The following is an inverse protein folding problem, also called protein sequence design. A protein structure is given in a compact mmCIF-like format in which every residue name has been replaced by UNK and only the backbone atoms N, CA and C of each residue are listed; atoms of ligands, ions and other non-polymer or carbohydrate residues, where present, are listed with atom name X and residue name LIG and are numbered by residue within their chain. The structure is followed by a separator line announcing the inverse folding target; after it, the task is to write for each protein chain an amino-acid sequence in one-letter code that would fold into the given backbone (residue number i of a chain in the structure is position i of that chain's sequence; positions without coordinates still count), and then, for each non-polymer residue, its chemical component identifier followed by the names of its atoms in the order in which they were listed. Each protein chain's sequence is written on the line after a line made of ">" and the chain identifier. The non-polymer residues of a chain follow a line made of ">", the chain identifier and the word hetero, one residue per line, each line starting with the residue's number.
data_IF_846308472817
#
_entry.id   IF_846308472817
#
_cell.length_a   1.000
_cell.length_b   1.000
_cell.length_c   1.000
_cell.angle_alpha   90.00
_cell.angle_beta   90.00
_cell.angle_gamma   90.00
#
_symmetry.space_group_name_H-M   'P 1'
#
loop_
_entity.id
_entity.type
_entity.pdbx_description
1 polymer ?
#
# COMPACT_ATOMS: atom_id res chain seq x y z
N UNK A 1 -27.83 42.88 -44.70
CA UNK A 1 -28.18 42.73 -43.68
C UNK A 1 -27.16 41.51 -43.47
N UNK A 2 -26.29 41.17 -42.65
CA UNK A 2 -25.79 39.63 -42.96
C UNK A 2 -26.09 39.04 -41.56
N UNK A 3 -26.96 37.97 -41.72
CA UNK A 3 -27.60 36.97 -40.98
C UNK A 3 -26.37 36.35 -40.08
N UNK A 4 -26.18 37.14 -38.78
CA UNK A 4 -24.91 36.63 -37.84
C UNK A 4 -26.27 35.90 -36.65
N UNK A 5 -27.19 35.35 -36.96
CA UNK A 5 -28.00 33.68 -36.67
C UNK A 5 -27.12 33.28 -35.80
N UNK A 6 -27.00 33.52 -34.44
CA UNK A 6 -26.38 32.58 -33.43
C UNK A 6 -25.04 32.32 -33.34
N UNK A 7 -24.13 33.00 -32.49
CA UNK A 7 -22.80 32.58 -32.18
C UNK A 7 -23.45 31.31 -30.73
N UNK A 8 -23.10 30.22 -30.98
CA UNK A 8 -23.03 29.36 -30.15
C UNK A 8 -21.61 29.35 -29.09
N UNK A 9 -21.82 29.68 -28.08
CA UNK A 9 -20.54 29.28 -27.30
C UNK A 9 -20.33 28.15 -26.62
N UNK A 10 -19.46 27.04 -27.10
CA UNK A 10 -18.89 26.09 -26.47
C UNK A 10 -17.68 25.99 -26.21
N UNK A 11 -18.17 25.52 -24.91
CA UNK A 11 -16.49 25.57 -23.99
C UNK A 11 -16.31 23.97 -23.78
N UNK A 12 -14.88 23.75 -24.07
CA UNK A 12 -14.08 22.50 -23.99
C UNK A 12 -13.22 22.51 -22.79
N UNK A 13 -13.10 21.26 -22.19
CA UNK A 13 -11.77 20.69 -21.59
C UNK A 13 -10.62 20.51 -21.82
N UNK A 14 -9.15 20.68 -21.56
CA UNK A 14 -7.91 20.16 -22.08
C UNK A 14 -7.66 19.25 -21.08
N UNK A 15 -7.63 19.39 -19.65
CA UNK A 15 -6.80 19.09 -18.55
C UNK A 15 -5.61 18.79 -19.11
N UNK A 16 -5.59 17.50 -18.26
CA UNK A 16 -4.04 16.94 -18.28
C UNK A 16 -3.96 16.45 -19.51
N UNK A 17 -5.10 15.93 -20.53
CA UNK A 17 -4.94 15.07 -21.38
C UNK A 17 -3.66 15.46 -22.36
N UNK A 18 -3.15 16.56 -22.80
CA UNK A 18 -2.13 16.95 -23.86
C UNK A 18 -0.55 16.65 -22.87
N UNK A 19 -0.52 16.33 -21.87
CA UNK A 19 0.84 15.84 -21.19
C UNK A 19 0.62 13.83 -21.48
N UNK A 20 -0.73 13.45 -21.23
CA UNK A 20 -0.83 12.10 -21.15
C UNK A 20 -0.78 11.66 -22.04
N UNK A 21 -1.52 12.28 -23.46
CA UNK A 21 -1.37 11.92 -25.17
C UNK A 21 0.13 11.65 -25.02
N UNK A 22 0.99 12.96 -24.67
CA UNK A 22 2.52 13.26 -25.09
C UNK A 22 3.56 11.76 -24.60
N UNK A 23 2.80 11.39 -23.81
CA UNK A 23 3.18 9.87 -23.45
C UNK A 23 3.18 9.00 -23.74
N UNK A 24 1.60 8.66 -24.32
CA UNK A 24 0.60 7.39 -24.78
C UNK A 24 1.64 7.62 -26.23
N UNK A 25 1.68 8.88 -27.11
CA UNK A 25 1.93 8.66 -28.36
C UNK A 25 3.64 8.28 -28.08
N UNK A 26 4.79 8.76 -27.43
CA UNK A 26 5.62 8.39 -27.35
C UNK A 26 5.78 6.97 -26.84
N UNK A 27 5.18 6.25 -26.01
CA UNK A 27 5.21 5.40 -26.02
C UNK A 27 4.34 4.28 -27.10
N UNK A 28 4.08 5.08 -27.64
CA UNK A 28 3.14 4.03 -29.04
C UNK A 28 1.64 2.96 -28.57
N UNK A 29 1.60 3.78 -27.33
CA UNK A 29 0.64 3.13 -26.73
C UNK A 29 -0.78 2.75 -27.28
N UNK A 30 -1.25 3.35 -27.89
CA UNK A 30 -2.78 2.83 -28.68
C UNK A 30 -2.41 2.03 -29.89
N UNK A 31 -1.22 2.12 -30.58
CA UNK A 31 -0.87 1.25 -31.32
C UNK A 31 -0.20 -0.17 -31.01
N UNK A 32 0.14 -0.12 -29.65
CA UNK A 32 0.45 -1.39 -28.85
C UNK A 32 -0.88 -2.27 -28.82
N UNK A 33 -1.81 -1.37 -28.64
CA UNK A 33 -3.53 -2.22 -28.07
C UNK A 33 -4.14 -2.66 -29.25
N UNK A 34 -3.89 -1.37 -30.37
CA UNK A 34 -4.19 -2.24 -31.42
C UNK A 34 -3.84 -3.27 -32.05
N UNK A 35 -2.83 -3.23 -32.17
CA UNK A 35 -2.17 -4.64 -32.77
C UNK A 35 -2.21 -5.75 -32.21
N UNK A 36 -2.47 -5.87 -30.72
CA UNK A 36 -3.21 -7.01 -29.49
C UNK A 36 -4.85 -7.21 -29.73
N UNK A 37 -5.42 -6.36 -30.13
CA UNK A 37 -6.93 -6.54 -30.29
C UNK A 37 -7.30 -6.02 -31.58
N UNK A 38 -6.85 -7.24 -33.10
CA UNK A 38 -6.96 -7.08 -34.21
C UNK A 38 -8.69 -6.82 -34.18
N UNK A 39 -9.18 -6.42 -35.44
CA UNK A 39 -10.59 -6.25 -35.37
C UNK A 39 -10.45 -5.58 -37.22
N UNK A 40 -11.48 -6.20 -37.74
CA UNK A 40 -12.35 -5.82 -39.07
C UNK A 40 -12.10 -4.15 -38.92
N UNK A 41 -11.36 -3.13 -40.00
CA UNK A 41 -12.04 -2.20 -40.15
C UNK A 41 -13.35 -1.71 -40.68
N UNK A 42 -14.38 -0.59 -39.70
CA UNK A 42 -15.56 -0.80 -39.53
C UNK A 42 -15.54 0.91 -40.11
N UNK A 43 -15.67 1.60 -40.72
CA UNK A 43 -15.48 3.48 -41.08
C UNK A 43 -16.03 3.96 -39.91
N UNK A 44 -17.44 3.43 -39.67
CA UNK A 44 -18.32 3.94 -38.98
C UNK A 44 -18.72 3.55 -37.20
N UNK A 45 -17.71 2.88 -36.63
CA UNK A 45 -17.62 2.45 -35.41
C UNK A 45 -16.49 2.90 -34.96
N UNK A 46 -16.67 2.98 -32.92
CA UNK A 46 -15.82 3.10 -32.71
C UNK A 46 -15.08 1.89 -32.14
N UNK A 47 -13.58 1.63 -32.76
CA UNK A 47 -12.87 0.22 -32.27
C UNK A 47 -13.07 -0.23 -30.85
N UNK A 48 -12.55 -1.63 -30.69
CA UNK A 48 -12.48 -2.29 -29.34
C UNK A 48 -11.16 -1.08 -28.76
N UNK A 49 -10.28 -1.20 -29.48
CA UNK A 49 -8.91 -0.67 -28.97
C UNK A 49 -9.05 0.55 -29.03
N UNK A 50 -9.65 1.36 -29.54
CA UNK A 50 -9.99 2.82 -28.79
C UNK A 50 -10.88 2.94 -27.85
N UNK A 51 -12.19 2.26 -27.29
CA UNK A 51 -12.40 2.12 -26.41
C UNK A 51 -11.66 2.18 -25.47
N UNK A 52 -10.52 1.06 -25.18
CA UNK A 52 -10.22 0.54 -24.16
C UNK A 52 -8.83 1.96 -23.88
N UNK A 53 -8.53 2.98 -25.24
CA UNK A 53 -7.37 3.93 -24.98
C UNK A 53 -8.26 5.05 -23.85
N UNK A 54 -9.71 5.20 -24.60
CA UNK A 54 -10.14 6.09 -23.74
C UNK A 54 -10.69 5.44 -22.60
N UNK A 55 -10.85 4.70 -22.23
CA UNK A 55 -11.02 4.35 -20.50
C UNK A 55 -9.75 4.43 -19.38
N UNK A 56 -8.67 3.78 -20.52
CA UNK A 56 -7.19 4.29 -19.77
C UNK A 56 -6.83 5.74 -19.74
N UNK A 57 -7.56 7.00 -20.42
CA UNK A 57 -7.26 8.02 -20.22
C UNK A 57 -8.41 8.55 -18.88
N UNK A 58 -9.37 8.25 -18.75
CA UNK A 58 -10.52 8.42 -17.90
C UNK A 58 -9.52 7.77 -16.30
N UNK A 59 -9.07 6.38 -16.31
CA UNK A 59 -8.85 5.76 -15.13
C UNK A 59 -7.60 6.74 -14.64
N UNK A 60 -6.39 7.67 -15.17
CA UNK A 60 -5.90 8.69 -15.02
C UNK A 60 -6.64 9.81 -14.63
N UNK A 61 -7.49 10.20 -15.63
CA UNK A 61 -7.88 11.55 -14.97
C UNK A 61 -9.34 11.49 -13.97
N UNK A 62 -10.07 11.29 -14.57
CA UNK A 62 -11.60 11.45 -14.35
C UNK A 62 -11.97 10.05 -12.92
N UNK A 63 -11.41 8.87 -13.53
CA UNK A 63 -11.87 7.64 -12.51
C UNK A 63 -13.24 7.57 -12.42
N UNK A 64 -13.98 8.14 -13.30
CA UNK A 64 -15.33 8.01 -13.46
C UNK A 64 -15.83 6.43 -13.71
N UNK A 65 -17.21 6.04 -13.06
CA UNK A 65 -17.68 5.07 -13.33
C UNK A 65 -18.36 4.38 -14.92
N UNK A 66 -18.03 3.40 -15.76
CA UNK A 66 -18.78 3.40 -17.12
C UNK A 66 -19.86 3.32 -17.10
N UNK A 67 -21.00 4.23 -16.56
CA UNK A 67 -22.04 4.26 -17.02
C UNK A 67 -22.44 5.92 -17.16
N UNK A 68 -21.26 6.55 -16.65
CA UNK A 68 -21.14 8.01 -16.84
C UNK A 68 -20.10 8.21 -17.58
N UNK A 69 -19.78 7.32 -18.60
CA UNK A 69 -18.40 8.10 -19.53
C UNK A 69 -18.79 8.84 -20.61
N UNK A 70 -19.52 8.51 -21.25
CA UNK A 70 -20.03 9.83 -22.44
C UNK A 70 -20.65 11.18 -21.80
N UNK A 71 -21.26 11.24 -20.79
CA UNK A 71 -20.92 12.30 -20.02
C UNK A 71 -19.72 13.53 -20.09
N UNK A 72 -18.90 12.62 -19.46
CA UNK A 72 -17.72 12.81 -19.50
C UNK A 72 -16.69 13.11 -20.70
N UNK A 73 -16.82 12.40 -21.55
CA UNK A 73 -15.92 12.61 -23.14
C UNK A 73 -16.82 13.96 -23.86
N UNK A 74 -18.07 14.18 -23.48
CA UNK A 74 -18.66 15.26 -24.22
C UNK A 74 -18.02 16.60 -23.82
N UNK A 75 -17.36 16.36 -22.17
CA UNK A 75 -16.53 17.86 -22.01
C UNK A 75 -15.54 18.33 -22.67
N UNK A 76 -14.64 17.23 -23.70
CA UNK A 76 -13.89 17.26 -24.32
C UNK A 76 -13.63 17.98 -25.33
N UNK A 77 -12.84 18.21 -26.37
CA UNK A 77 -12.68 17.69 -27.95
C UNK A 77 -12.42 16.11 -27.84
N UNK A 78 -13.09 15.52 -28.81
CA UNK A 78 -13.23 14.20 -28.91
C UNK A 78 -12.13 14.06 -30.19
N UNK A 79 -10.87 14.88 -30.60
CA UNK A 79 -9.82 14.34 -30.99
C UNK A 79 -8.76 14.02 -30.20
N UNK A 80 -8.80 14.63 -28.80
CA UNK A 80 -8.11 14.11 -27.82
C UNK A 80 -8.26 12.24 -27.45
N UNK A 81 -9.04 12.17 -27.57
CA UNK A 81 -9.40 10.99 -27.47
C UNK A 81 -8.97 9.69 -29.05
N UNK A 82 -8.76 10.04 -29.86
CA UNK A 82 -8.40 9.78 -31.37
C UNK A 82 -10.05 9.56 -32.00
N UNK A 83 -11.03 10.68 -31.92
CA UNK A 83 -12.31 9.99 -31.99
C UNK A 83 -12.64 11.26 -33.03
N UNK A 84 -13.72 10.88 -34.19
CA UNK A 84 -14.33 11.50 -34.78
C UNK A 84 -15.56 11.97 -33.94
N UNK A 85 -15.89 13.92 -34.05
CA UNK A 85 -16.83 14.33 -34.03
C UNK A 85 -18.44 13.35 -33.72
N UNK A 86 -18.24 12.62 -34.89
CA UNK A 86 -19.57 12.06 -35.14
C UNK A 86 -20.00 10.80 -34.33
N UNK A 87 -18.15 10.23 -33.88
CA UNK A 87 -18.16 9.34 -33.16
C UNK A 87 -18.87 9.16 -32.16
N UNK A 88 -19.45 10.12 -31.10
CA UNK A 88 -19.18 10.76 -30.04
C UNK A 88 -20.75 9.85 -29.17
N UNK A 89 -21.53 10.12 -30.38
CA UNK A 89 -22.92 9.30 -30.33
C UNK A 89 -23.33 7.96 -29.88
N UNK A 90 -22.14 7.28 -30.11
CA UNK A 90 -21.85 5.60 -30.33
C UNK A 90 -21.35 5.06 -29.08
N UNK A 91 -20.82 6.28 -28.06
CA UNK A 91 -20.36 5.88 -26.74
C UNK A 91 -21.39 5.41 -25.77
N UNK A 92 -21.29 4.42 -25.10
CA UNK A 92 -22.24 3.90 -24.25
C UNK A 92 -20.98 2.52 -23.32
N UNK A 93 -21.66 2.54 -22.22
CA UNK A 93 -20.82 1.39 -21.34
C UNK A 93 -20.91 0.24 -22.15
N UNK A 94 -22.26 -0.74 -22.71
CA UNK A 94 -21.86 -1.44 -23.21
C UNK A 94 -20.95 -1.86 -24.39
N UNK A 95 -20.64 -0.62 -25.14
CA UNK A 95 -19.29 -0.82 -26.08
C UNK A 95 -18.22 -0.66 -25.26
N UNK A 96 -17.97 -0.24 -24.09
CA UNK A 96 -16.62 0.11 -23.26
C UNK A 96 -17.00 -1.58 -22.34
N UNK A 97 -17.79 -2.07 -22.27
CA UNK A 97 -17.92 -3.92 -21.63
C UNK A 97 -17.10 -4.64 -23.00
N UNK A 98 -18.21 -4.56 -23.56
CA UNK A 98 -17.68 -5.50 -25.20
C UNK A 98 -16.08 -5.51 -25.30
N UNK A 99 -15.23 -4.26 -25.25
CA UNK A 99 -14.25 -3.80 -25.23
C UNK A 99 -13.25 -4.21 -24.67
N UNK A 100 -13.88 -4.21 -23.05
CA UNK A 100 -13.43 -5.42 -22.08
C UNK A 100 -13.16 -6.43 -22.06
N UNK A 101 -14.17 -7.31 -22.62
CA UNK A 101 -14.13 -8.78 -23.12
C UNK A 101 -13.14 -9.12 -24.15
N UNK A 102 -13.25 -8.58 -25.28
CA UNK A 102 -12.21 -8.44 -26.24
C UNK A 102 -10.63 -8.23 -25.30
N UNK A 103 -10.47 -7.57 -24.84
CA UNK A 103 -9.29 -6.78 -24.01
C UNK A 103 -8.71 -8.61 -23.14
N UNK A 104 -9.84 -9.25 -22.72
CA UNK A 104 -9.87 -9.98 -21.47
C UNK A 104 -9.78 -11.46 -22.57
N UNK A 105 -10.10 -11.83 -23.62
CA UNK A 105 -9.83 -12.89 -24.67
C UNK A 105 -8.35 -12.69 -25.37
N UNK A 106 -7.92 -11.19 -25.75
CA UNK A 106 -6.59 -11.02 -25.84
C UNK A 106 -4.79 -11.78 -25.10
N UNK A 107 -4.26 -11.73 -25.70
CA UNK A 107 -2.84 -12.41 -24.96
C UNK A 107 -2.39 -11.32 -24.45
N UNK A 108 -2.78 -10.82 -23.07
CA UNK A 108 -2.41 -9.35 -21.90
C UNK A 108 -0.81 -9.76 -21.61
N UNK A 109 -0.58 -11.25 -21.33
CA UNK A 109 0.84 -11.22 -20.82
C UNK A 109 1.73 -10.39 -21.98
N UNK A 110 2.07 -10.87 -23.22
CA UNK A 110 2.19 -10.36 -24.57
C UNK A 110 2.75 -8.83 -24.43
N UNK A 111 0.93 -7.93 -24.81
CA UNK A 111 0.56 -7.05 -24.69
C UNK A 111 1.40 -6.30 -23.29
N UNK A 112 1.40 -6.75 -22.13
CA UNK A 112 1.96 -5.96 -20.96
C UNK A 112 3.18 -6.03 -21.07
N UNK A 113 4.18 -7.25 -21.87
CA UNK A 113 5.49 -7.25 -22.12
C UNK A 113 6.17 -6.13 -23.08
N UNK A 114 5.45 -6.21 -24.45
CA UNK A 114 5.68 -5.34 -24.92
C UNK A 114 6.05 -3.48 -24.73
N UNK A 115 4.71 -3.06 -23.92
CA UNK A 115 4.23 -1.84 -23.31
C UNK A 115 5.92 -1.64 -22.52
N UNK A 116 6.29 -2.63 -21.56
CA UNK A 116 6.78 -2.84 -20.17
C UNK A 116 8.41 -2.51 -21.72
N UNK A 117 8.65 -3.20 -22.54
CA UNK A 117 9.94 -3.31 -23.30
C UNK A 117 10.15 -1.71 -24.08
N UNK A 118 8.54 -1.18 -24.64
CA UNK A 118 8.76 0.18 -25.30
C UNK A 118 9.34 1.11 -24.36
N UNK A 119 8.32 1.04 -22.93
CA UNK A 119 8.84 2.14 -21.95
C UNK A 119 10.18 2.03 -21.29
N UNK A 120 10.84 0.84 -21.57
CA UNK A 120 12.43 0.83 -21.22
C UNK A 120 13.36 1.18 -21.79
N UNK A 121 13.11 1.12 -23.45
CA UNK A 121 14.27 1.43 -24.53
C UNK A 121 13.59 2.99 -24.78
N UNK A 122 12.13 3.54 -24.68
CA UNK A 122 11.85 4.74 -25.18
C UNK A 122 12.42 5.52 -23.76
N UNK A 123 12.40 5.45 -22.64
CA UNK A 123 12.34 5.85 -21.60
C UNK A 123 13.92 6.09 -21.04
N UNK A 124 15.09 4.93 -21.31
CA UNK A 124 16.34 4.69 -21.13
C UNK A 124 16.04 4.12 -19.60
N UNK A 125 15.33 3.38 -19.44
CA UNK A 125 15.07 3.23 -18.18
C UNK A 125 16.36 2.35 -17.33
N UNK A 126 17.09 2.35 -16.17
CA UNK A 126 17.66 1.62 -15.46
C UNK A 126 16.64 0.54 -14.55
N UNK A 127 17.52 -0.99 -15.63
CA UNK A 127 17.16 -2.03 -14.98
C UNK A 127 18.29 -2.57 -13.90
N UNK A 128 18.58 -2.04 -12.96
CA UNK A 128 19.70 -2.50 -11.85
C UNK A 128 19.14 -2.46 -10.76
N UNK A 129 18.26 -2.30 -10.36
CA UNK A 129 17.05 -2.64 -9.39
C UNK A 129 15.85 -2.40 -9.53
N UNK A 130 15.11 -3.47 -8.78
CA UNK A 130 13.68 -3.35 -8.84
C UNK A 130 13.39 -3.79 -7.60
N UNK A 131 11.75 -2.49 -7.14
CA UNK A 131 10.85 -2.56 -5.88
C UNK A 131 9.77 -3.45 -6.16
N UNK A 132 9.68 -4.51 -5.27
CA UNK A 132 8.33 -5.09 -5.36
C UNK A 132 7.60 -4.84 -4.16
N UNK A 133 6.43 -4.54 -4.56
CA UNK A 133 5.34 -4.67 -3.29
C UNK A 133 3.92 -5.69 -3.79
N UNK A 134 2.88 -5.45 -2.82
CA UNK A 134 1.94 -6.48 -2.96
C UNK A 134 0.67 -5.75 -1.58
N UNK A 135 -0.08 -5.02 -2.88
CA UNK A 135 -1.18 -4.84 -2.46
C UNK A 135 -2.95 -5.13 -1.94
N UNK A 136 -3.95 -5.13 -2.18
CA UNK A 136 -4.91 -5.68 -2.00
C UNK A 136 -6.19 -4.17 -2.99
N UNK A 137 -6.97 -4.83 -4.21
CA UNK A 137 -7.44 -4.48 -4.54
C UNK A 137 -8.92 -4.67 -3.64
N UNK A 138 -9.68 -3.80 -3.03
CA UNK A 138 -10.99 -4.32 -2.37
C UNK A 138 -12.64 -4.39 -2.83
N UNK A 139 -13.06 -5.26 -2.98
CA UNK A 139 -14.52 -5.19 -3.80
C UNK A 139 -15.52 -4.73 -2.99
N UNK A 140 -16.93 -4.29 -3.69
CA UNK A 140 -18.06 -4.09 -2.85
C UNK A 140 -18.80 -4.76 -3.72
N UNK A 141 -20.02 -5.15 -3.84
CA UNK A 141 -21.26 -6.42 -4.12
C UNK A 141 -21.03 -7.84 -4.32
N UNK A 142 -21.55 -8.30 -5.25
CA UNK A 142 -21.94 -9.93 -4.99
C UNK A 142 -20.66 -10.84 -6.03
N UNK A 143 -20.53 -10.15 -6.89
CA UNK A 143 -19.22 -11.01 -7.58
C UNK A 143 -18.97 -12.47 -7.60
N UNK A 144 -20.42 -12.98 -7.37
CA UNK A 144 -20.82 -14.48 -7.60
C UNK A 144 -20.06 -15.79 -8.53
N UNK A 145 -20.14 -14.81 -9.98
CA UNK A 145 -19.12 -15.43 -10.55
C UNK A 145 -17.57 -15.30 -10.83
N UNK A 146 -17.25 -14.57 -9.57
CA UNK A 146 -15.93 -14.02 -9.64
C UNK A 146 -15.04 -15.49 -8.62
N UNK A 147 -14.78 -16.84 -9.70
CA UNK A 147 -14.79 -17.84 -8.54
C UNK A 147 -13.55 -18.81 -8.59
N UNK A 148 -12.88 -18.46 -9.90
CA UNK A 148 -11.56 -18.55 -10.90
C UNK A 148 -11.96 -19.74 -11.54
N UNK A 149 -12.77 -19.51 -12.00
CA UNK A 149 -13.30 -20.72 -12.73
C UNK A 149 -12.81 -20.28 -14.39
N UNK A 150 -12.86 -21.48 -15.24
CA UNK A 150 -12.76 -21.31 -16.64
C UNK A 150 -13.66 -20.39 -17.29
N UNK A 151 -13.16 -19.19 -17.97
CA UNK A 151 -14.34 -18.38 -18.40
C UNK A 151 -13.48 -18.23 -19.90
N UNK A 152 -14.23 -18.35 -21.45
CA UNK A 152 -13.41 -18.22 -22.32
C UNK A 152 -11.73 -18.96 -22.87
N UNK A 153 -11.86 -19.95 -21.91
CA UNK A 153 -10.68 -21.09 -22.46
C UNK A 153 -9.65 -20.14 -21.44
N UNK A 154 -9.65 -19.44 -20.56
CA UNK A 154 -8.76 -18.69 -19.56
C UNK A 154 -9.46 -18.74 -18.25
N UNK A 155 -8.39 -19.04 -17.34
CA UNK A 155 -8.45 -19.05 -15.78
C UNK A 155 -8.79 -17.81 -14.88
N UNK A 156 -9.75 -17.73 -14.44
CA UNK A 156 -9.71 -15.96 -14.01
C UNK A 156 -9.22 -16.21 -12.03
N UNK A 157 -9.27 -14.60 -11.99
CA UNK A 157 -8.81 -15.02 -10.29
C UNK A 157 -10.19 -14.82 -9.74
N UNK A 158 -9.80 -15.68 -8.24
CA UNK A 158 -11.29 -15.76 -7.47
C UNK A 158 -10.99 -14.35 -6.54
N UNK A 159 -11.87 -13.19 -6.58
CA UNK A 159 -12.20 -12.81 -5.89
C UNK A 159 -12.92 -12.87 -4.29
N UNK A 160 -12.12 -13.02 -3.41
CA UNK A 160 -11.68 -13.60 -2.13
C UNK A 160 -11.52 -13.28 -1.02
N UNK A 161 -12.20 -13.19 0.12
CA UNK A 161 -11.51 -12.52 1.23
C UNK A 161 -10.10 -13.22 1.29
N UNK A 162 -9.44 -12.38 2.64
CA UNK A 162 -7.89 -12.83 3.04
C UNK A 162 -7.40 -11.30 3.68
N UNK A 163 -5.79 -11.39 3.80
CA UNK A 163 -5.53 -10.34 4.84
C UNK A 163 -5.69 -9.02 3.98
N UNK A 164 -6.40 -8.05 4.05
CA UNK A 164 -6.77 -7.02 3.34
C UNK A 164 -5.47 -6.16 3.67
N UNK A 165 -4.76 -5.25 2.56
CA UNK A 165 -4.05 -4.16 3.43
C UNK A 165 -4.50 -2.43 3.72
N UNK A 166 -5.52 -2.80 3.45
CA UNK A 166 -6.72 -1.71 4.24
C UNK A 166 -7.32 -1.90 5.70
N UNK A 167 -6.92 -3.35 5.93
CA UNK A 167 -7.35 -3.47 7.30
C UNK A 167 -8.73 -3.48 7.04
N UNK A 168 -9.40 -4.20 6.06
CA UNK A 168 -11.33 -4.94 5.77
C UNK A 168 -11.13 -6.19 5.37
N UNK A 169 -11.07 -6.79 6.57
CA UNK A 169 -11.50 -8.64 6.07
C UNK A 169 -12.48 -8.83 6.18
N UNK A 170 -13.66 -7.81 6.17
CA UNK A 170 -14.70 -7.88 6.03
C UNK A 170 -15.37 -8.16 4.22
N UNK A 171 -14.21 -7.24 3.73
CA UNK A 171 -14.69 -7.26 2.13
C UNK A 171 -13.57 -8.35 1.39
N UNK A 172 -14.41 -8.80 0.03
CA UNK A 172 -13.37 -9.22 -0.55
C UNK A 172 -12.43 -8.50 -1.21
N UNK A 173 -11.76 -8.87 -2.00
CA UNK A 173 -10.41 -8.86 -2.55
C UNK A 173 -9.69 -9.82 -3.67
N UNK A 174 -8.58 -8.87 -4.49
CA UNK A 174 -7.69 -9.44 -5.12
C UNK A 174 -6.57 -9.18 -4.08
N UNK A 175 -5.16 -10.07 -4.91
CA UNK A 175 -4.12 -9.51 -4.57
C UNK A 175 -3.42 -9.21 -5.27
N UNK A 176 -2.70 -7.48 -5.48
CA UNK A 176 -2.54 -6.77 -6.98
C UNK A 176 -0.92 -6.68 -6.36
N UNK A 177 0.40 -7.76 -7.47
CA UNK A 177 1.31 -7.71 -6.98
C UNK A 177 2.20 -7.09 -8.11
N UNK A 178 2.93 -6.05 -7.72
CA UNK A 178 3.50 -4.77 -8.50
C UNK A 178 4.83 -4.74 -8.36
N UNK A 179 6.00 -4.77 -9.52
CA UNK A 179 7.31 -4.02 -9.95
C UNK A 179 7.88 -3.22 -10.36
N UNK A 180 8.34 -2.20 -9.56
CA UNK A 180 8.83 -0.82 -10.50
C UNK A 180 10.56 -0.95 -10.46
N UNK A 181 11.15 -0.13 -11.51
CA UNK A 181 12.03 0.49 -11.39
C UNK A 181 12.54 1.11 -10.48
N UNK A 182 13.61 1.54 -9.88
CA UNK A 182 14.22 2.23 -8.76
C UNK A 182 14.10 3.77 -9.62
N UNK A 183 14.74 3.88 -10.97
CA UNK A 183 14.44 4.69 -11.95
C UNK A 183 13.09 5.12 -12.30
N UNK A 184 12.62 6.58 -11.45
CA UNK A 184 11.48 6.46 -11.64
C UNK A 184 10.20 6.23 -11.31
N UNK A 185 10.33 4.88 -10.40
CA UNK A 185 9.34 4.23 -10.32
C UNK A 185 8.23 3.56 -11.28
N UNK A 186 9.09 3.27 -12.57
CA UNK A 186 8.30 3.13 -13.53
C UNK A 186 7.99 1.36 -13.96
N UNK A 187 6.26 1.12 -13.72
CA UNK A 187 6.14 -0.29 -13.63
C UNK A 187 6.86 -0.98 -14.67
N UNK A 188 7.20 -2.12 -14.35
CA UNK A 188 7.78 -3.27 -15.81
C UNK A 188 7.07 -4.71 -15.13
N UNK A 189 6.29 -5.34 -13.77
CA UNK A 189 5.84 -6.21 -13.80
C UNK A 189 4.58 -5.88 -12.94
N UNK A 190 3.53 -6.88 -13.32
CA UNK A 190 2.37 -6.96 -12.25
C UNK A 190 2.08 -8.32 -12.30
N UNK A 191 1.23 -8.81 -11.76
CA UNK A 191 0.63 -9.89 -11.42
C UNK A 191 -0.84 -9.44 -10.43
N UNK A 192 -1.96 -10.42 -10.74
CA UNK A 192 -3.19 -10.22 -9.98
C UNK A 192 -2.77 -12.26 -9.52
N UNK A 193 -3.42 -12.22 -8.07
CA UNK A 193 -4.06 -13.39 -7.69
C UNK A 193 -5.11 -13.24 -6.76
N UNK A 194 -5.34 -14.33 -6.53
CA UNK A 194 -6.94 -14.47 -5.89
C UNK A 194 -7.19 -14.03 -4.46
N UNK A 195 -7.46 -13.48 -3.97
CA UNK A 195 -7.86 -12.69 -2.81
C UNK A 195 -7.63 -13.30 -1.61
N UNK A 196 -7.14 -14.46 -1.56
CA UNK A 196 -6.66 -15.30 0.01
C UNK A 196 -4.72 -16.10 -0.41
N UNK A 197 -4.47 -15.71 -2.13
CA UNK A 197 -2.93 -16.06 -1.87
C UNK A 197 -2.40 -15.31 -0.62
N UNK A 198 -1.22 -16.02 -0.40
CA UNK A 198 -0.22 -15.49 0.08
C UNK A 198 1.35 -15.04 -0.10
N UNK A 199 1.69 -13.93 0.20
CA UNK A 199 2.79 -12.86 -0.04
C UNK A 199 3.99 -14.03 -0.43
N UNK A 200 4.34 -14.44 0.43
CA UNK A 200 5.33 -15.55 0.43
C UNK A 200 5.99 -16.45 -0.40
N UNK A 201 5.48 -16.88 -1.40
CA UNK A 201 5.24 -17.58 -2.26
C UNK A 201 5.28 -16.92 -3.65
N UNK A 202 5.18 -15.77 -4.11
CA UNK A 202 5.34 -15.01 -5.05
C UNK A 202 7.00 -14.77 -5.89
N UNK A 203 7.96 -14.19 -4.57
CA UNK A 203 8.85 -13.88 -5.02
C UNK A 203 10.08 -14.41 -5.81
N UNK A 204 10.13 -15.62 -5.83
CA UNK A 204 10.71 -16.46 -6.66
C UNK A 204 10.39 -16.35 -8.08
N UNK A 205 9.00 -16.51 -8.64
CA UNK A 205 8.35 -16.61 -9.55
C UNK A 205 8.45 -15.06 -10.59
N UNK A 206 8.25 -14.08 -9.18
CA UNK A 206 8.34 -12.38 -9.92
C UNK A 206 10.03 -12.66 -10.41
N UNK A 207 10.99 -12.66 -9.67
CA UNK A 207 11.97 -12.88 -9.60
C UNK A 207 12.55 -13.47 -10.66
N UNK A 208 12.21 -14.51 -11.03
CA UNK A 208 12.38 -15.07 -12.67
C UNK A 208 12.17 -14.47 -13.76
N UNK A 209 11.15 -14.32 -13.41
CA UNK A 209 10.36 -13.29 -14.69
C UNK A 209 11.42 -11.80 -14.67
N UNK A 210 11.83 -11.11 -13.32
CA UNK A 210 12.27 -10.12 -13.96
C UNK A 210 13.55 -10.22 -14.79
N UNK A 211 14.52 -11.66 -14.11
CA UNK A 211 15.72 -11.93 -14.76
C UNK A 211 15.23 -12.57 -16.40
N UNK A 212 14.07 -13.11 -16.65
CA UNK A 212 13.72 -13.51 -18.33
C UNK A 212 13.59 -12.03 -18.65
N UNK A 213 13.09 -10.45 -18.14
CA UNK A 213 12.66 -9.56 -19.01
C UNK A 213 13.90 -8.48 -18.79
N UNK A 214 14.95 -8.87 -18.34
CA UNK A 214 16.38 -8.43 -17.88
C UNK A 214 17.44 -8.82 -18.64
N UNK A 215 16.98 -10.42 -19.08
CA UNK A 215 17.97 -11.31 -19.61
C UNK A 215 19.22 -11.40 -18.29
N UNK A 216 19.51 -11.07 -17.35
CA UNK A 216 20.56 -11.86 -16.58
C UNK A 216 20.49 -11.26 -15.20
N UNK A 217 21.01 -12.03 -14.27
CA UNK A 217 20.85 -11.83 -12.47
C UNK A 217 21.36 -10.37 -11.84
N UNK A 218 21.88 -9.79 -12.96
CA UNK A 218 22.85 -8.58 -12.28
C UNK A 218 22.13 -7.35 -11.55
N UNK A 219 20.63 -7.38 -10.73
CA UNK A 219 19.94 -6.46 -9.96
C UNK A 219 19.67 -6.76 -8.88
N UNK A 220 19.16 -5.76 -8.55
CA UNK A 220 19.02 -5.79 -6.75
C UNK A 220 17.49 -6.02 -6.88
N UNK A 221 16.85 -7.14 -6.14
CA UNK A 221 16.01 -7.21 -6.28
C UNK A 221 15.28 -6.78 -4.49
N UNK A 222 14.32 -5.48 -4.35
CA UNK A 222 14.28 -4.98 -3.10
C UNK A 222 13.14 -5.57 -2.80
N UNK A 223 12.77 -5.77 -1.38
CA UNK A 223 11.16 -6.42 -1.02
C UNK A 223 11.01 -6.52 0.00
N UNK A 224 10.03 -6.23 0.83
CA UNK A 224 9.31 -5.89 2.35
C UNK A 224 9.68 -7.49 2.71
N UNK A 225 9.27 -7.42 4.34
CA UNK A 225 9.78 -8.59 4.89
C UNK A 225 9.86 -10.10 4.63
N UNK A 226 8.79 -10.06 3.41
CA UNK A 226 8.02 -11.34 3.19
C UNK A 226 9.13 -11.98 2.57
N UNK A 227 10.30 -11.00 1.47
CA UNK A 227 10.99 -12.03 0.70
C UNK A 227 12.44 -12.76 1.75
N UNK A 228 11.96 -12.12 3.23
CA UNK A 228 13.02 -12.76 4.34
C UNK A 228 12.67 -14.26 4.67
N UNK A 229 12.42 -15.05 3.92
CA UNK A 229 12.21 -16.10 3.99
C UNK A 229 13.46 -16.86 3.53
N UNK A 230 13.92 -18.41 4.01
CA UNK A 230 15.28 -18.96 3.92
C UNK A 230 15.62 -19.66 2.31
N UNK A 231 14.65 -19.90 2.04
CA UNK A 231 14.36 -20.89 1.02
C UNK A 231 14.27 -19.79 -0.41
N UNK A 232 13.90 -18.53 -0.37
CA UNK A 232 13.39 -17.73 -1.51
C UNK A 232 15.05 -17.00 -1.28
N UNK A 233 15.60 -16.42 -0.37
CA UNK A 233 16.74 -15.74 -0.10
C UNK A 233 17.95 -16.89 -0.71
N UNK A 234 17.94 -17.85 -0.55
CA UNK A 234 18.71 -19.41 -0.82
C UNK A 234 18.85 -19.26 -2.61
N UNK A 235 17.96 -19.49 -2.94
CA UNK A 235 17.38 -19.64 -4.28
C UNK A 235 17.76 -18.33 -4.85
N UNK A 236 17.40 -17.01 -4.55
CA UNK A 236 18.03 -15.90 -5.39
C UNK A 236 19.64 -15.70 -5.55
N UNK A 237 19.70 -16.16 -4.41
CA UNK A 237 21.18 -16.25 -4.42
C UNK A 237 22.14 -17.32 -4.89
N UNK A 238 21.73 -18.27 -4.94
CA UNK A 238 21.87 -19.67 -6.05
C UNK A 238 22.25 -19.70 -7.26
N UNK A 239 21.13 -18.99 -7.90
CA UNK A 239 21.05 -17.98 -9.13
C UNK A 239 21.89 -16.30 -9.45
N UNK A 240 22.82 -16.23 -8.40
CA UNK A 240 23.69 -15.12 -9.00
C UNK A 240 23.46 -14.28 -8.75
N UNK A 241 21.71 -14.11 -8.30
CA UNK A 241 21.14 -12.39 -8.41
C UNK A 241 21.63 -11.75 -6.58
N UNK A 242 20.83 -10.62 -6.62
CA UNK A 242 21.39 -9.65 -5.52
C UNK A 242 19.34 -9.23 -5.32
N UNK A 243 19.70 -9.32 -3.50
CA UNK A 243 18.85 -8.70 -3.21
C UNK A 243 18.85 -8.09 -1.37
N UNK A 244 17.98 -7.13 -1.64
CA UNK A 244 17.37 -6.31 -0.21
C UNK A 244 16.01 -6.73 0.62
N UNK A 245 16.04 -7.02 1.68
CA UNK A 245 14.94 -7.32 2.36
C UNK A 245 14.52 -6.79 3.77
N UNK A 246 13.60 -6.40 4.38
CA UNK A 246 13.67 -5.99 5.74
C UNK A 246 13.38 -7.31 7.29
N UNK A 247 14.40 -7.55 7.61
CA UNK A 247 14.38 -8.84 8.72
C UNK A 247 13.12 -8.63 9.49
N UNK A 248 12.09 -9.43 9.50
CA UNK A 248 11.05 -9.40 10.36
C UNK A 248 11.66 -9.74 11.99
N UNK A 249 10.52 -9.27 12.60
CA UNK A 249 11.00 -8.92 14.16
C UNK A 249 10.96 -10.21 14.57
N UNK A 250 10.34 -11.49 14.32
CA UNK A 250 10.31 -12.73 15.00
C UNK A 250 11.63 -13.79 14.45
N UNK A 251 12.43 -13.12 13.88
CA UNK A 251 14.04 -13.48 13.85
C UNK A 251 14.94 -13.40 14.96
N UNK A 252 15.59 -14.56 15.54
CA UNK A 252 16.45 -14.18 16.68
C UNK A 252 17.34 -13.23 16.62
N UNK A 253 18.24 -12.93 15.35
CA UNK A 253 19.25 -12.20 15.35
C UNK A 253 18.44 -10.29 15.19
N UNK A 254 17.20 -9.81 15.17
CA UNK A 254 16.39 -8.94 15.66
C UNK A 254 16.43 -8.91 17.02
N UNK A 255 15.90 -9.82 18.15
CA UNK A 255 16.06 -9.90 19.80
C UNK A 255 18.21 -9.81 19.42
N UNK A 256 18.74 -10.75 19.43
CA UNK A 256 19.93 -10.51 20.04
C UNK A 256 20.60 -8.79 19.69
N UNK A 257 20.16 -8.51 18.96
CA UNK A 257 20.84 -7.07 18.32
C UNK A 257 19.95 -6.10 18.98
N UNK A 258 19.10 -6.25 19.32
CA UNK A 258 18.13 -5.21 20.63
C UNK A 258 18.65 -5.19 21.82
N UNK A 259 18.84 -6.27 22.64
CA UNK A 259 19.33 -6.71 23.75
C UNK A 259 20.75 -6.49 23.84
N UNK A 260 21.48 -6.37 22.49
CA UNK A 260 23.06 -6.10 22.58
C UNK A 260 23.25 -4.56 22.55
N UNK A 261 22.31 -3.71 21.65
CA UNK A 261 22.49 -2.13 22.46
C UNK A 261 21.98 -1.26 22.89
N UNK A 262 21.87 -1.96 24.16
CA UNK A 262 21.33 -1.96 25.32
C UNK A 262 22.53 -1.50 26.29
N UNK A 263 23.74 -2.56 26.38
CA UNK A 263 23.95 -2.90 27.29
C UNK A 263 25.42 -2.24 26.36
N UNK A 264 25.55 -2.17 24.87
CA UNK A 264 26.49 -1.93 24.03
C UNK A 264 26.52 -0.77 23.51
N UNK A 265 28.00 0.23 23.30
CA UNK A 265 28.11 1.04 22.46
C UNK A 265 28.11 0.95 20.78
N UNK A 266 27.40 0.93 20.24
CA UNK A 266 27.65 0.97 18.53
C UNK A 266 28.06 1.71 17.53
N UNK A 267 28.95 1.41 16.95
CA UNK A 267 29.43 2.83 16.20
C UNK A 267 28.69 3.14 15.09
N UNK A 268 27.77 4.13 14.97
CA UNK A 268 26.88 4.37 13.77
C UNK A 268 27.07 5.06 12.54
N UNK A 269 27.56 4.24 11.22
CA UNK A 269 27.33 5.89 10.42
C UNK A 269 26.95 6.28 9.71
N UNK A 270 27.00 7.64 9.52
CA UNK A 270 26.04 8.48 8.82
C UNK A 270 25.87 7.67 7.51
N UNK A 271 24.94 7.24 6.57
CA UNK A 271 24.91 6.48 5.71
C UNK A 271 23.76 7.63 4.75
N UNK A 272 23.03 8.50 5.19
CA UNK A 272 21.86 9.34 3.96
C UNK A 272 21.69 10.93 5.45
N UNK A 273 21.45 11.93 4.79
CA UNK A 273 20.99 13.23 4.96
C UNK A 273 19.93 13.67 4.09
N UNK A 274 18.53 13.80 4.16
CA UNK A 274 17.73 14.77 3.62
C UNK A 274 17.20 15.75 4.08
N UNK A 275 17.39 17.02 3.67
CA UNK A 275 16.71 18.20 3.54
C UNK A 275 15.45 18.33 3.03
N UNK A 276 14.51 18.47 3.29
CA UNK A 276 13.11 18.47 2.58
C UNK A 276 13.00 19.93 2.32
N UNK A 277 13.24 19.93 0.67
CA UNK A 277 13.16 21.33 -0.12
C UNK A 277 12.11 22.47 0.49
N UNK A 278 10.86 22.12 0.73
CA UNK A 278 9.55 22.89 1.06
C UNK A 278 9.74 22.86 2.36
N UNK A 279 10.53 22.31 3.45
CA UNK A 279 10.56 22.49 4.96
C UNK A 279 12.28 22.85 4.90
N UNK A 280 12.76 24.08 4.63
CA UNK A 280 14.00 24.14 5.24
C UNK A 280 14.39 24.40 6.50
N UNK A 281 13.49 24.62 7.48
CA UNK A 281 13.80 24.77 8.68
C UNK A 281 13.29 23.46 9.65
N UNK A 282 13.10 22.28 9.12
CA UNK A 282 12.65 21.21 9.91
C UNK A 282 14.24 20.60 10.08
N UNK A 283 14.41 20.13 11.66
CA UNK A 283 14.76 18.75 11.50
C UNK A 283 15.45 18.01 10.70
N UNK A 284 16.57 17.90 9.26
CA UNK A 284 16.50 16.95 8.37
C UNK A 284 16.45 15.21 9.18
N UNK A 285 16.12 14.37 8.10
CA UNK A 285 16.41 13.74 8.37
C UNK A 285 17.47 12.95 8.00
N UNK A 286 17.93 12.25 8.98
CA UNK A 286 19.16 11.61 9.24
C UNK A 286 19.07 9.51 9.57
N UNK A 287 19.18 9.26 8.41
CA UNK A 287 19.96 7.48 7.83
C UNK A 287 21.49 7.44 8.91
N UNK A 288 21.30 6.63 9.47
CA UNK A 288 22.49 5.63 10.17
C UNK A 288 22.37 4.00 9.92
N UNK A 289 23.56 3.50 9.90
CA UNK A 289 23.78 1.99 9.75
C UNK A 289 25.18 1.63 10.32
N UNK A 290 24.81 0.31 10.65
CA UNK A 290 25.74 -0.23 11.36
C UNK A 290 25.70 -1.86 10.51
N UNK A 291 26.86 -2.47 10.05
CA UNK A 291 26.75 -3.97 9.83
C UNK A 291 26.80 -4.98 10.97
N UNK A 292 25.86 -5.80 10.89
CA UNK A 292 26.07 -6.75 12.23
C UNK A 292 26.69 -7.65 12.09
N UNK A 293 27.93 -7.99 13.16
CA UNK A 293 28.93 -8.54 13.39
C UNK A 293 28.97 -9.92 13.51
N UNK A 294 27.36 -10.89 13.11
CA UNK A 294 26.68 -11.90 13.04
C UNK A 294 26.20 -11.41 11.74
N UNK A 295 26.60 -12.89 10.68
CA UNK A 295 25.23 -12.41 9.59
C UNK A 295 23.79 -13.74 10.31
N UNK A 296 23.13 -13.52 9.08
CA UNK A 296 21.63 -14.22 9.13
C UNK A 296 22.12 -15.50 9.19
N UNK A 297 20.95 -16.38 9.72
CA UNK A 297 21.53 -17.83 10.13
C UNK A 297 21.28 -18.44 8.74
N UNK A 298 20.86 -17.78 7.63
CA UNK A 298 21.78 -18.51 6.14
C UNK A 298 22.58 -17.75 5.88
N UNK A 299 23.92 -17.47 6.27
CA UNK A 299 24.99 -16.74 6.09
C UNK A 299 25.01 -14.88 5.35
N UNK A 300 23.72 -14.41 5.16
CA UNK A 300 23.65 -13.08 4.34
C UNK A 300 23.99 -12.35 6.14
N UNK A 301 24.19 -11.05 4.92
CA UNK A 301 24.79 -9.89 5.53
C UNK A 301 23.88 -8.93 5.79
N UNK A 302 23.61 -9.12 7.49
CA UNK A 302 23.09 -7.48 7.76
C UNK A 302 23.11 -6.65 8.31
N UNK A 303 22.27 -5.17 7.41
CA UNK A 303 22.77 -4.45 8.10
C UNK A 303 21.68 -3.66 9.49
N UNK A 304 21.67 -3.09 10.24
CA UNK A 304 20.79 -2.16 11.22
C UNK A 304 20.62 -1.24 10.57
N UNK A 305 19.32 -0.53 10.92
CA UNK A 305 19.29 0.95 9.97
C UNK A 305 18.89 1.61 11.16
N UNK A 306 18.91 2.76 11.65
CA UNK A 306 19.06 3.96 12.44
C UNK A 306 18.09 5.15 11.76
N UNK A 307 17.06 5.47 11.86
CA UNK A 307 16.34 6.72 11.17
C UNK A 307 16.01 7.91 11.93
N UNK A 308 15.97 9.09 12.10
CA UNK A 308 16.13 10.02 13.08
C UNK A 308 14.22 10.31 12.73
N UNK A 309 13.83 10.20 11.69
CA UNK A 309 12.56 10.11 11.51
C UNK A 309 11.62 9.07 12.58
N UNK A 310 12.20 7.65 12.06
CA UNK A 310 11.41 6.63 12.61
C UNK A 310 11.52 6.59 14.07
N UNK A 311 12.41 7.35 15.05
CA UNK A 311 12.78 7.65 16.40
C UNK A 311 11.70 8.69 17.02
N UNK A 312 11.51 9.70 16.01
CA UNK A 312 10.29 11.07 16.57
C UNK A 312 9.22 10.14 16.46
N UNK A 313 8.96 9.51 15.79
CA UNK A 313 7.74 8.78 15.56
C UNK A 313 7.48 7.94 16.63
N UNK A 314 8.30 6.98 17.05
CA UNK A 314 8.52 5.63 17.61
C UNK A 314 8.49 6.61 19.04
N UNK A 315 8.85 7.47 19.24
CA UNK A 315 8.77 8.58 20.81
C UNK A 315 6.98 9.03 20.85
N UNK A 316 7.04 9.73 19.66
CA UNK A 316 5.42 10.25 19.70
C UNK A 316 4.45 9.24 20.01
N UNK A 317 4.31 7.95 19.47
CA UNK A 317 3.79 6.89 19.24
C UNK A 317 3.44 6.34 21.25
N UNK A 318 4.74 6.23 21.55
CA UNK A 318 4.65 5.79 22.73
C UNK A 318 4.23 6.82 23.91
N UNK A 319 4.65 8.11 23.71
CA UNK A 319 4.56 9.12 24.72
C UNK A 319 2.57 9.62 24.66
N UNK A 320 1.81 8.99 23.23
CA UNK A 320 0.15 9.01 22.90
C UNK A 320 -0.11 8.40 24.05
N UNK A 321 0.27 6.61 23.78
CA UNK A 321 -0.24 5.41 24.07
C UNK A 321 -0.10 5.38 26.06
N UNK A 322 1.26 5.86 26.37
CA UNK A 322 1.79 6.28 28.26
C UNK A 322 0.39 7.34 28.32
N UNK A 323 0.19 8.68 27.54
CA UNK A 323 -0.88 9.71 27.89
C UNK A 323 -2.36 8.85 27.88
N UNK A 324 -2.87 8.28 26.98
CA UNK A 324 -3.91 7.43 27.57
C UNK A 324 -4.06 6.89 29.07
N UNK A 325 -3.02 5.92 28.56
CA UNK A 325 -3.54 4.79 29.99
C UNK A 325 -3.33 5.66 31.03
N UNK A 326 -2.53 6.98 31.24
CA UNK A 326 -2.65 7.67 32.53
C UNK A 326 -3.71 8.71 32.68
N UNK A 327 -4.59 9.08 31.53
CA UNK A 327 -5.60 9.67 31.30
C UNK A 327 -6.91 8.61 31.75
N UNK A 328 -6.68 6.85 31.64
CA UNK A 328 -7.38 6.30 32.04
C UNK A 328 -7.27 5.91 33.60
N UNK A 329 -6.18 6.00 33.89
CA UNK A 329 -5.79 5.66 35.59
C UNK A 329 -6.38 6.77 36.54
N UNK A 330 -6.08 8.12 35.76
CA UNK A 330 -6.89 9.11 36.68
C UNK A 330 -8.58 9.17 36.38
N UNK A 331 -9.11 8.77 35.47
CA UNK A 331 -10.67 8.60 35.39
C UNK A 331 -10.62 7.97 36.36
N UNK A 332 -10.16 6.45 36.48
CA UNK A 332 -10.04 5.18 37.42
C UNK A 332 -10.38 5.81 38.83
N UNK A 333 -9.11 6.47 39.32
CA UNK A 333 -9.21 7.89 40.44
C UNK A 333 -10.31 8.48 40.96
N UNK A 334 -10.62 9.01 39.83
CA UNK A 334 -11.94 9.81 40.35
C UNK A 334 -13.71 9.23 40.36
N UNK A 335 -13.21 8.03 39.63
CA UNK A 335 -14.74 7.13 39.99
C UNK A 335 -14.19 6.01 41.29
N UNK A 336 -13.17 5.58 41.77
CA UNK A 336 -12.85 5.46 43.44
C UNK A 336 -13.48 6.42 43.89
N UNK A 337 -13.27 7.58 44.26
CA UNK A 337 -13.17 8.40 44.69
C UNK A 337 -14.90 9.29 45.14
N UNK A 338 -15.43 8.11 44.19
CA UNK A 338 -17.46 8.71 44.39
C UNK A 338 -17.88 7.83 45.04
N UNK A 339 -18.78 8.36 46.04
CA UNK A 339 -19.49 7.48 46.90
C UNK A 339 -20.20 6.52 46.20
N UNK A 340 -20.26 6.59 44.51
CA UNK A 340 -21.12 5.40 43.97
C UNK A 340 -20.37 4.33 43.29
N UNK A 341 -19.02 4.42 43.82
CA UNK A 341 -17.86 3.68 43.09
C UNK A 341 -18.60 1.63 43.42
N UNK A 342 -18.34 1.02 42.67
CA UNK A 342 -18.67 -0.12 42.37
C UNK A 342 -17.60 -1.58 42.82
N UNK A 343 -16.33 -0.73 42.97
CA UNK A 343 -14.85 -1.10 43.50
C UNK A 343 -14.25 -0.89 44.43
N UNK A 344 -14.46 -1.96 45.64
CA UNK A 344 -14.02 -2.09 46.91
C UNK A 344 -13.34 -2.18 47.11
N UNK A 345 -12.48 -3.59 46.56
CA UNK A 345 -11.72 -4.30 47.22
C UNK A 345 -10.35 -3.41 46.06
N UNK A 346 -8.81 -3.75 46.94
CA UNK A 346 -8.26 -3.70 45.92
C UNK A 346 -7.78 -4.72 45.37
N UNK A 347 -7.88 -5.72 44.87
CA UNK A 347 -7.95 -6.67 43.81
C UNK A 347 -8.99 -6.30 42.39
N UNK A 348 -9.97 -5.47 42.71
CA UNK A 348 -10.92 -5.25 41.78
C UNK A 348 -10.34 -3.60 41.30
N UNK A 349 -9.66 -2.95 42.06
CA UNK A 349 -9.02 -1.86 41.14
C UNK A 349 -8.18 -2.10 40.45
N UNK A 350 -6.90 -3.24 40.66
CA UNK A 350 -5.71 -3.69 40.29
C UNK A 350 -6.39 -4.24 39.10
N UNK A 351 -7.33 -5.17 39.13
CA UNK A 351 -7.54 -5.82 37.64
C UNK A 351 -8.04 -4.78 36.48
N UNK A 352 -9.19 -3.82 37.23
CA UNK A 352 -9.79 -2.84 36.04
C UNK A 352 -8.47 -2.29 35.67
N UNK A 353 -7.05 -1.58 36.80
CA UNK A 353 -5.96 -0.35 36.53
C UNK A 353 -5.07 -1.72 35.32
N UNK A 354 -4.97 -2.55 35.56
CA UNK A 354 -4.22 -3.35 34.76
C UNK A 354 -4.86 -3.56 33.24
N UNK A 355 -6.50 -3.55 33.40
CA UNK A 355 -7.15 -3.67 31.90
C UNK A 355 -6.56 -2.31 31.53
N UNK A 356 -6.96 -1.46 31.82
CA UNK A 356 -7.09 -0.11 30.88
C UNK A 356 -5.67 0.46 30.78
N UNK A 357 -4.54 -0.51 31.51
CA UNK A 357 -2.62 0.10 30.58
C UNK A 357 -2.63 -1.19 30.04
N UNK A 358 -3.25 -2.34 29.74
CA UNK A 358 -3.45 -3.24 28.71
C UNK A 358 -3.89 -2.72 27.09
N UNK A 359 -5.61 -2.24 27.40
CA UNK A 359 -6.09 -1.75 26.50
C UNK A 359 -5.53 -0.38 26.05
N UNK A 360 -4.75 0.67 26.86
CA UNK A 360 -4.06 1.52 26.06
C UNK A 360 -2.81 0.99 25.24
N UNK A 361 -2.18 -0.41 25.91
CA UNK A 361 -0.81 -0.87 25.11
C UNK A 361 0.32 -0.11 26.03
N UNK A 362 0.33 0.39 27.12
CA UNK A 362 1.71 0.94 28.12
C UNK A 362 1.79 -0.24 29.15
N UNK A 363 1.80 -1.04 28.66
CA UNK A 363 2.14 -2.43 29.79
C UNK A 363 3.68 -2.49 29.93
N UNK A 364 4.46 -1.96 29.30
CA UNK A 364 6.31 -2.32 28.92
C UNK A 364 6.69 -1.03 29.33
N UNK A 365 5.74 0.27 29.42
CA UNK A 365 5.99 1.65 30.20
C UNK A 365 5.45 2.14 31.46
N UNK A 366 4.39 1.31 31.91
CA UNK A 366 3.87 1.78 33.03
C UNK A 366 3.95 0.67 34.10
N UNK A 367 4.44 0.55 35.26
CA UNK A 367 4.10 -0.16 36.46
C UNK A 367 3.60 0.56 37.32
N UNK A 368 2.35 -0.77 37.52
CA UNK A 368 1.11 -0.23 38.28
C UNK A 368 1.20 -0.62 40.15
N UNK A 369 1.39 0.04 40.98
CA UNK A 369 0.99 -0.15 42.26
C UNK A 369 -0.20 0.34 42.72
N UNK A 370 -1.20 -0.24 43.68
CA UNK A 370 -2.38 -0.16 44.24
C UNK A 370 -2.15 0.05 45.46
N UNK A 371 -2.35 1.02 45.97
CA UNK A 371 -2.20 1.28 47.97
C UNK A 371 -3.51 1.62 48.42
N UNK A 372 -3.66 1.12 49.31
CA UNK A 372 -4.52 1.53 50.51
C UNK A 372 -4.80 2.36 51.72
N UNK A 373 -5.61 3.71 51.28
CA UNK A 373 -5.21 4.53 52.76
C UNK A 373 -6.77 4.50 53.09
N UNK A 374 -6.41 4.15 54.82
CA UNK A 374 -7.67 4.44 55.55
C UNK A 374 -7.59 5.44 56.13
N UNK A 375 -8.80 6.55 55.65
CA UNK A 375 -8.86 7.89 56.12
C UNK A 375 -9.92 7.33 57.36
N UNK A 376 -9.37 7.76 58.43
CA UNK A 376 -9.88 7.74 59.77
C UNK A 376 -11.00 9.53 59.74
N UNK A 377 -11.79 9.52 59.95
CA UNK A 377 -12.52 11.04 60.24
C UNK A 377 -13.69 10.35 61.91
N UNK A 378 -12.35 11.64 62.65
CA UNK A 378 -13.43 11.59 63.78
C UNK A 378 -14.58 12.57 63.89
N UNK A 379 -15.42 12.40 63.69
CA UNK A 379 -17.19 12.97 64.06
C UNK A 379 -17.20 12.91 65.14
N UNK A 380 -17.13 14.48 66.09
CA UNK A 380 -17.33 15.16 67.22
C UNK A 380 -19.16 15.00 67.38
N UNK A 381 -19.01 13.63 68.30
CA UNK A 381 -20.38 13.24 68.77
C UNK A 381 -21.19 11.75 67.82
N UNK A 382 -20.70 10.59 68.42
CA UNK A 382 -21.37 9.48 67.51
C UNK A 382 -20.44 8.71 66.52
N UNK A 383 -19.72 7.77 67.10
CA UNK A 383 -19.14 6.78 66.04
C UNK A 383 -18.04 7.35 65.35
N UNK A 384 -16.84 6.31 65.40
CA UNK A 384 -15.30 6.23 64.71
C UNK A 384 -16.20 5.97 63.11
N UNK A 385 -16.21 6.89 61.76
CA UNK A 385 -16.21 5.66 60.73
C UNK A 385 -14.90 6.24 59.81
N UNK A 386 -14.11 5.38 59.14
CA UNK A 386 -13.52 4.51 58.67
C UNK A 386 -13.77 4.35 57.07
N UNK A 387 -13.53 5.41 56.57
CA UNK A 387 -13.77 5.16 55.21
C UNK A 387 -12.62 5.34 54.35
N UNK A 388 -12.71 3.48 53.45
CA UNK A 388 -11.73 3.32 52.59
C UNK A 388 -11.37 3.85 51.68
N UNK A 389 -10.34 4.50 51.61
CA UNK A 389 -9.56 5.08 50.08
C UNK A 389 -8.36 4.57 49.15
N UNK A 390 -9.15 3.77 47.95
CA UNK A 390 -7.95 2.98 47.01
C UNK A 390 -7.49 4.08 46.36
N UNK A 391 -6.00 4.36 46.16
CA UNK A 391 -5.39 5.33 45.46
C UNK A 391 -4.60 4.46 44.77
N UNK A 392 -4.22 4.95 43.44
CA UNK A 392 -3.44 4.51 42.33
C UNK A 392 -2.56 5.32 41.98
#
# INVERSE_FOLDING_TARGET
>A
MNNIESLELKSETIDALPVINHFIDRLGLDEIIKTAMPHADQSNHIMPYTSIGMLLRNIIIGRLPVYGFKEWITLFDPHLFNLKPEQVDYINDDRIGRALEKLFDTDRASLMTEIVLKAVRELGLKMDQFHNDSTSITFYGGYEDANGDNKRGKVTLKIARGHNKDHRPDLKQLVFDLTVTSDGAVPIHYKGYDGNRTDDTTHIENWDTLRKLKGNPDFIYVADSKLCVSETMRYIAGEDGFFITVMPRTRGEDKWFREHIIDNKVSWDEVGRVQYPRKKNDTPEIWRMVESPIPSKEGFRIAWVWSSKKIRHDQKNRQNTINKAISGLKELQKRLQSNRSRLKTKQAVSSEAEKIVEEAGANRWIDLDVVETIETTHKKEKGVVQDQILDI
#
